data_IF_992300687337
#
_entry.id   IF_992300687337
#
_cell.length_a   1.000
_cell.length_b   1.000
_cell.length_c   1.000
_cell.angle_alpha   90.00
_cell.angle_beta   90.00
_cell.angle_gamma   90.00
#
_symmetry.space_group_name_H-M   'P 1'
#
loop_
_entity.id
_entity.type
_entity.pdbx_description
1 polymer ?
#
# COMPACT_ATOMS: atom_id res chain seq x y z
N UNK A 1 -18.48 14.98 -1.22
CA UNK A 1 -17.08 14.68 -0.67
C UNK A 1 -16.11 13.38 -1.59
N UNK A 2 -15.24 14.29 -1.77
CA UNK A 2 -14.16 13.51 -3.06
C UNK A 2 -12.85 13.10 -2.13
N UNK A 3 -12.36 12.18 -1.56
CA UNK A 3 -11.13 12.20 -1.59
C UNK A 3 -10.10 11.37 -2.45
N UNK A 4 -8.89 12.91 -2.80
CA UNK A 4 -8.22 12.61 -4.02
C UNK A 4 -6.80 12.69 -3.86
N UNK A 5 -5.88 12.11 -3.79
CA UNK A 5 -4.25 11.76 -3.74
C UNK A 5 -3.84 12.43 -5.35
N UNK A 6 -3.00 13.53 -5.19
CA UNK A 6 -2.62 14.06 -6.29
C UNK A 6 -1.41 13.34 -7.10
N UNK A 7 -0.76 12.68 -8.42
CA UNK A 7 0.21 11.80 -8.79
C UNK A 7 1.33 12.70 -8.64
N UNK A 8 1.89 12.30 -7.75
CA UNK A 8 3.27 12.29 -7.50
C UNK A 8 3.47 13.27 -5.70
N UNK A 9 2.09 13.10 -5.29
CA UNK A 9 2.53 13.73 -3.94
C UNK A 9 3.62 12.97 -3.45
N UNK A 10 4.30 13.70 -2.29
CA UNK A 10 5.40 12.97 -1.69
C UNK A 10 4.78 13.25 -0.55
N UNK A 11 4.20 11.93 0.36
CA UNK A 11 4.72 11.06 1.55
C UNK A 11 5.73 10.67 2.42
N UNK A 12 5.87 10.97 3.52
CA UNK A 12 7.04 10.35 4.49
C UNK A 12 7.09 9.18 4.14
N UNK A 13 8.21 8.08 4.32
CA UNK A 13 8.04 7.03 4.26
C UNK A 13 7.67 5.90 5.59
N UNK A 14 8.13 6.50 6.70
CA UNK A 14 7.89 6.35 7.83
C UNK A 14 6.66 6.47 8.38
N UNK A 15 6.18 7.99 7.63
CA UNK A 15 4.57 8.55 8.16
C UNK A 15 3.39 7.59 7.45
N UNK A 16 3.67 6.48 6.60
CA UNK A 16 2.27 5.76 5.70
C UNK A 16 2.75 4.61 5.64
N UNK A 17 1.58 3.86 5.43
CA UNK A 17 1.21 2.61 5.28
C UNK A 17 1.96 1.76 4.26
N UNK A 18 2.15 2.65 2.78
CA UNK A 18 2.83 2.08 1.67
C UNK A 18 4.32 2.35 2.28
N UNK A 19 5.12 3.30 2.81
CA UNK A 19 6.18 2.99 3.34
C UNK A 19 6.98 2.09 3.79
N UNK A 20 5.68 1.67 4.86
CA UNK A 20 6.15 0.36 5.50
C UNK A 20 6.33 -0.70 4.90
N UNK A 21 5.31 -1.18 4.24
CA UNK A 21 5.43 -1.84 3.26
C UNK A 21 6.66 -2.19 1.97
N UNK A 22 7.19 -0.97 1.85
CA UNK A 22 8.23 -0.62 0.83
C UNK A 22 9.15 -1.02 1.34
N UNK A 23 9.60 -0.66 3.01
CA UNK A 23 10.45 -0.94 3.38
C UNK A 23 11.13 -2.40 4.30
N UNK A 24 9.75 -2.62 4.37
CA UNK A 24 9.72 -4.01 4.95
C UNK A 24 10.34 -4.84 3.92
N UNK A 25 9.93 -5.34 2.74
CA UNK A 25 10.65 -5.95 1.49
C UNK A 25 11.75 -5.12 0.55
N UNK A 26 12.18 -4.70 1.55
CA UNK A 26 13.90 -4.25 0.88
C UNK A 26 14.84 -5.08 1.48
N UNK A 27 15.74 -4.87 0.92
CA UNK A 27 17.43 -6.02 1.54
C UNK A 27 17.57 -4.85 2.87
N UNK A 28 18.16 -4.65 3.59
CA UNK A 28 19.17 -4.03 4.76
C UNK A 28 19.11 -3.04 3.92
N UNK A 29 20.63 -2.99 3.18
CA UNK A 29 21.31 -2.10 3.21
C UNK A 29 20.39 -0.88 1.81
N UNK A 30 20.03 -1.17 1.33
CA UNK A 30 18.82 -0.11 0.96
C UNK A 30 17.75 0.78 1.72
N UNK A 31 16.80 -0.70 2.55
CA UNK A 31 16.24 0.15 4.03
C UNK A 31 17.29 1.06 4.68
N UNK A 32 18.21 0.97 5.12
CA UNK A 32 18.38 1.37 5.66
C UNK A 32 19.55 3.30 5.37
N UNK A 33 19.35 2.95 3.99
CA UNK A 33 19.89 3.68 2.82
C UNK A 33 18.67 4.86 3.24
N UNK A 34 17.78 4.43 2.85
CA UNK A 34 16.75 5.50 2.92
C UNK A 34 15.72 5.86 4.21
N UNK A 35 16.20 5.22 4.93
CA UNK A 35 15.84 5.90 6.83
C UNK A 35 16.87 6.62 6.54
N UNK A 36 18.29 6.42 6.55
CA UNK A 36 19.03 7.38 7.01
C UNK A 36 19.67 8.63 5.90
N UNK A 37 18.19 8.72 4.90
CA UNK A 37 18.14 9.94 3.98
C UNK A 37 16.38 10.17 4.60
N UNK A 38 15.82 10.15 4.97
CA UNK A 38 14.48 10.41 5.51
C UNK A 38 14.72 11.55 6.64
N UNK A 39 13.96 12.81 6.69
CA UNK A 39 13.62 13.29 8.26
C UNK A 39 13.02 12.35 8.91
N UNK A 40 12.69 11.24 8.99
CA UNK A 40 12.34 11.05 10.36
C UNK A 40 12.52 10.55 11.32
N UNK A 41 11.90 11.03 12.36
CA UNK A 41 12.29 10.66 13.98
C UNK A 41 12.96 9.12 14.50
N UNK A 42 13.77 9.16 15.50
CA UNK A 42 14.06 7.41 15.71
C UNK A 42 12.77 7.23 15.69
N UNK A 43 11.99 7.35 16.81
CA UNK A 43 10.70 6.88 16.81
C UNK A 43 9.92 6.82 15.98
N UNK A 44 9.66 7.26 14.53
CA UNK A 44 8.70 7.01 13.90
C UNK A 44 9.45 5.87 13.17
N UNK A 45 11.02 5.56 12.88
CA UNK A 45 11.72 4.66 12.54
C UNK A 45 11.55 3.12 13.05
N UNK A 46 11.19 3.28 14.66
CA UNK A 46 10.96 2.36 15.43
C UNK A 46 9.48 1.75 15.26
N UNK A 47 8.54 2.38 15.24
CA UNK A 47 7.36 2.36 14.98
C UNK A 47 7.05 1.98 13.54
N UNK A 48 7.71 2.33 12.70
CA UNK A 48 7.34 1.94 11.41
C UNK A 48 8.24 0.32 10.99
N UNK A 49 9.82 0.11 11.76
CA UNK A 49 10.19 -1.03 12.18
C UNK A 49 9.10 -2.06 12.41
N UNK A 50 8.64 -2.38 13.75
CA UNK A 50 8.00 -2.70 14.16
C UNK A 50 6.54 -3.34 13.28
N UNK A 51 6.20 -2.89 12.54
CA UNK A 51 5.16 -3.13 10.94
C UNK A 51 5.99 -4.13 10.46
N UNK A 52 7.10 -4.50 10.14
CA UNK A 52 8.22 -5.42 9.07
C UNK A 52 7.63 -6.93 8.75
N UNK A 53 8.03 -6.72 10.46
CA UNK A 53 7.27 -8.97 10.39
C UNK A 53 6.03 -9.11 10.53
N UNK A 54 5.06 -8.51 10.79
CA UNK A 54 3.28 -8.78 10.68
C UNK A 54 3.16 -8.35 8.93
N UNK A 55 3.98 -7.02 8.11
CA UNK A 55 3.98 -7.39 7.09
C UNK A 55 4.05 -8.36 5.76
N UNK A 56 5.48 -8.97 6.60
CA UNK A 56 5.68 -9.53 5.91
C UNK A 56 5.39 -10.96 5.81
N UNK A 57 5.13 -11.74 7.08
CA UNK A 57 4.46 -13.06 7.49
C UNK A 57 3.10 -12.95 6.96
N UNK A 58 1.95 -11.71 6.53
CA UNK A 58 1.29 -11.65 6.02
C UNK A 58 0.91 -11.42 4.01
N UNK A 59 1.87 -10.36 3.88
CA UNK A 59 1.99 -10.11 2.28
C UNK A 59 1.47 -8.34 2.24
N UNK A 60 1.01 -8.01 3.57
CA UNK A 60 0.14 -6.84 3.03
C UNK A 60 0.29 -6.10 4.50
N UNK A 61 0.02 -4.77 4.46
CA UNK A 61 -0.99 -3.79 5.58
C UNK A 61 -2.11 -3.54 5.42
N UNK A 62 -2.72 -3.68 6.57
CA UNK A 62 -3.71 -3.12 6.89
C UNK A 62 -3.79 -2.10 7.94
N UNK A 63 -4.42 -1.06 8.32
CA UNK A 63 -4.06 -0.01 9.52
C UNK A 63 -4.13 1.02 8.96
N UNK A 64 -5.04 2.00 9.84
CA UNK A 64 -5.34 3.63 9.59
C UNK A 64 -4.22 4.19 8.98
N UNK A 65 -4.79 5.24 8.36
CA UNK A 65 -3.78 6.41 7.35
C UNK A 65 -3.74 7.25 8.91
N UNK A 66 -2.09 7.33 8.95
CA UNK A 66 -1.90 8.32 9.42
C UNK A 66 -2.17 10.05 9.14
N UNK A 67 -1.85 9.96 7.87
CA UNK A 67 -2.56 11.12 6.85
C UNK A 67 -4.06 12.08 7.17
N UNK A 68 -5.01 10.47 7.47
CA UNK A 68 -6.39 10.80 7.03
C UNK A 68 -7.14 10.11 8.17
N UNK A 69 -8.30 10.77 9.14
CA UNK A 69 -8.61 9.98 9.58
C UNK A 69 -10.08 9.77 9.17
N UNK A 70 -10.14 8.22 9.15
CA UNK A 70 -11.56 7.77 9.37
C UNK A 70 -11.09 6.55 7.87
N UNK A 71 -9.76 7.14 7.29
CA UNK A 71 -9.28 5.99 6.27
C UNK A 71 -8.40 5.01 6.92
N UNK A 72 -8.57 4.07 6.59
CA UNK A 72 -7.83 2.43 6.31
C UNK A 72 -7.16 2.14 5.00
N UNK A 73 -5.85 2.32 5.17
CA UNK A 73 -5.11 1.68 3.66
C UNK A 73 -5.12 0.45 3.70
N UNK A 74 -5.45 0.19 2.58
CA UNK A 74 -4.87 -1.38 2.51
C UNK A 74 -3.77 -1.21 1.69
N UNK A 75 -2.91 -1.99 1.94
CA UNK A 75 -1.30 -2.04 0.82
C UNK A 75 -0.67 -3.08 0.66
N UNK A 76 -0.42 -3.28 -0.95
CA UNK A 76 -0.11 -4.41 -1.07
C UNK A 76 1.29 -4.34 -1.73
N UNK A 77 2.66 -4.92 -1.60
CA UNK A 77 4.03 -4.86 -2.24
C UNK A 77 3.61 -5.26 -3.73
N UNK A 78 4.27 -4.85 -4.74
CA UNK A 78 4.17 -4.96 -6.07
C UNK A 78 5.94 -5.88 -6.75
N UNK A 79 5.70 -6.64 -6.42
CA UNK A 79 7.33 -7.45 -6.72
C UNK A 79 7.83 -7.29 -8.14
N UNK A 80 9.09 -6.69 -8.56
CA UNK A 80 9.28 -7.19 -10.03
C UNK A 80 10.05 -8.45 -10.86
N UNK A 81 10.63 -8.46 -11.87
CA UNK A 81 10.93 -10.15 -12.47
C UNK A 81 12.11 -10.65 -11.42
N UNK A 82 12.73 -9.72 -10.69
CA UNK A 82 14.01 -10.34 -10.35
C UNK A 82 13.55 -10.27 -8.31
N UNK A 83 12.22 -10.41 -8.06
CA UNK A 83 11.47 -10.49 -6.63
C UNK A 83 11.97 -9.57 -5.92
N UNK A 84 12.18 -8.39 -6.39
CA UNK A 84 12.86 -7.09 -5.63
C UNK A 84 11.64 -6.35 -5.34
N UNK A 85 11.40 -5.79 -4.55
CA UNK A 85 10.20 -4.93 -4.28
C UNK A 85 10.37 -3.53 -5.30
N UNK A 86 9.12 -3.47 -6.03
CA UNK A 86 9.23 -2.21 -7.27
C UNK A 86 8.85 -1.29 -6.76
N UNK A 87 7.30 -1.89 -6.27
CA UNK A 87 5.90 -0.62 -5.87
C UNK A 87 5.49 -0.95 -5.00
N UNK A 88 4.30 -0.02 -4.25
CA UNK A 88 3.53 -0.80 -3.27
C UNK A 88 1.87 -0.06 -3.77
N UNK A 89 0.97 -0.99 -3.73
CA UNK A 89 -0.28 -0.10 -4.26
C UNK A 89 -0.91 0.12 -3.06
N UNK A 90 -1.51 1.22 -2.42
CA UNK A 90 -2.73 0.93 -1.49
C UNK A 90 -4.01 1.80 -2.19
N UNK A 91 -5.24 0.99 -1.60
CA UNK A 91 -6.80 1.22 -1.59
C UNK A 91 -6.90 2.31 -0.07
N UNK A 92 -7.45 3.29 0.19
CA UNK A 92 -8.22 4.25 1.07
C UNK A 92 -9.46 3.60 1.43
N UNK A 93 -10.14 2.32 2.53
CA UNK A 93 -10.70 2.32 2.57
C UNK A 93 -11.55 3.21 4.20
N UNK A 94 -12.50 3.90 3.06
CA UNK A 94 -13.16 5.20 4.04
C UNK A 94 -14.14 4.22 4.88
N UNK A 95 -14.47 4.24 6.40
CA UNK A 95 -15.40 3.73 7.01
C UNK A 95 -16.70 4.77 6.90
N UNK A 96 -17.74 4.11 6.07
CA UNK A 96 -19.23 4.93 6.43
C UNK A 96 -20.10 4.49 7.11
N UNK A 97 -21.12 5.34 7.11
CA UNK A 97 -21.93 4.89 8.41
C UNK A 97 -23.16 3.87 7.06
N UNK A 98 -23.32 2.36 7.54
CA UNK A 98 -24.05 1.85 6.39
C UNK A 98 -25.61 2.43 6.82
N UNK A 99 -26.10 2.64 7.44
CA UNK A 99 -28.00 3.37 7.39
C UNK A 99 -27.78 4.19 6.77
N UNK A 100 -26.60 5.53 6.06
CA UNK A 100 -26.95 6.27 5.56
C UNK A 100 -26.85 5.93 4.09
N UNK A 101 -26.36 4.45 3.42
CA UNK A 101 -25.77 4.47 2.17
C UNK A 101 -27.28 3.27 1.77
N UNK A 102 -27.74 3.99 0.12
CA UNK A 102 -28.83 2.87 -0.24
C UNK A 102 -28.19 1.82 -1.10
N UNK A 103 -26.68 1.42 -1.17
CA UNK A 103 -26.08 0.43 -1.26
C UNK A 103 -25.09 -0.22 -0.45
N UNK A 104 -24.95 -1.56 -0.64
CA UNK A 104 -24.05 -2.54 0.34
C UNK A 104 -22.50 -1.66 0.08
N UNK A 105 -22.05 -1.67 1.22
CA UNK A 105 -20.64 -1.30 0.90
C UNK A 105 -19.62 -2.57 1.35
N UNK A 106 -18.94 -2.67 0.62
CA UNK A 106 -17.91 -4.20 1.05
C UNK A 106 -17.57 -3.83 2.19
N UNK A 107 -17.09 -4.80 3.00
CA UNK A 107 -16.11 -4.82 3.93
C UNK A 107 -14.91 -4.66 3.40
N UNK A 108 -14.00 -4.46 4.93
CA UNK A 108 -12.52 -4.27 4.38
C UNK A 108 -11.70 -4.96 4.12
N UNK A 109 -12.18 -6.54 4.62
CA UNK A 109 -11.76 -7.76 4.74
C UNK A 109 -11.69 -8.33 2.89
N UNK A 110 -13.17 -8.07 2.61
CA UNK A 110 -13.77 -8.38 1.05
C UNK A 110 -12.75 -7.65 -0.13
N UNK A 111 -12.78 -6.28 0.55
CA UNK A 111 -11.59 -5.41 -0.32
C UNK A 111 -10.19 -5.75 -0.69
N UNK A 112 -9.58 -6.46 0.81
CA UNK A 112 -8.41 -7.01 0.72
C UNK A 112 -8.63 -7.90 0.46
N UNK A 113 -9.47 -8.89 0.11
CA UNK A 113 -9.45 -10.65 -0.81
C UNK A 113 -9.28 -10.13 -1.98
N UNK A 114 -10.14 -9.28 -2.61
CA UNK A 114 -10.15 -9.10 -3.88
C UNK A 114 -9.18 -8.45 -4.47
N UNK A 115 -8.39 -7.17 -3.98
CA UNK A 115 -7.38 -6.90 -4.28
C UNK A 115 -6.02 -7.81 -4.10
N UNK A 116 -5.92 -8.80 -3.30
CA UNK A 116 -4.79 -9.80 -3.11
C UNK A 116 -5.16 -10.68 -4.47
N UNK A 117 -6.54 -11.38 -4.22
CA UNK A 117 -6.74 -12.08 -5.31
C UNK A 117 -6.21 -11.56 -6.94
N UNK A 118 -6.54 -9.95 -7.35
CA UNK A 118 -6.37 -10.10 -8.16
C UNK A 118 -4.84 -9.89 -9.13
N UNK A 119 -3.74 -9.65 -8.09
CA UNK A 119 -2.45 -9.76 -8.50
C UNK A 119 -1.60 -11.03 -7.71
N UNK A 120 -2.21 -11.98 -7.03
CA UNK A 120 -0.78 -12.78 -6.10
C UNK A 120 -1.14 -13.82 -7.11
N UNK A 121 0.63 -14.03 -7.50
CA UNK A 121 0.79 -15.10 -7.96
C UNK A 121 0.77 -16.80 -7.35
N UNK A 122 0.44 -17.54 -7.77
CA UNK A 122 0.34 -18.77 -6.98
C UNK A 122 1.66 -19.74 -6.80
N UNK A 123 2.74 -19.15 -7.43
CA UNK A 123 3.88 -19.62 -7.19
C UNK A 123 4.94 -18.43 -6.10
N UNK A 124 4.98 -17.63 -5.65
CA UNK A 124 5.48 -16.61 -5.15
C UNK A 124 5.05 -16.39 -3.81
N UNK A 125 3.28 -16.82 -4.19
CA UNK A 125 2.23 -15.79 -2.86
C UNK A 125 2.28 -14.16 -2.42
N UNK A 126 3.09 -13.80 -3.57
CA UNK A 126 3.07 -12.15 -3.52
C UNK A 126 2.49 -11.35 -5.32
N UNK A 127 2.35 -9.98 -4.66
CA UNK A 127 1.30 -9.64 -5.80
C UNK A 127 2.46 -9.25 -7.05
N UNK A 128 2.23 -9.54 -8.22
CA UNK A 128 2.68 -9.06 -9.32
C UNK A 128 1.86 -8.28 -9.77
N UNK A 129 2.33 -6.74 -10.78
CA UNK A 129 1.43 -6.27 -11.57
C UNK A 129 1.06 -6.79 -12.87
N UNK A 130 0.00 -6.88 -13.29
CA UNK A 130 -0.41 -7.56 -14.50
C UNK A 130 0.10 -6.92 -15.76
N UNK A 131 1.16 -7.68 -16.31
CA UNK A 131 1.83 -7.37 -17.64
C UNK A 131 0.84 -6.60 -19.18
N UNK A 132 0.23 -7.03 -18.81
CA UNK A 132 -1.08 -5.90 -20.06
C UNK A 132 -2.63 -6.33 -19.72
N UNK A 133 -3.15 -5.84 -18.85
CA UNK A 133 -4.10 -5.50 -19.17
C UNK A 133 -4.92 -4.17 -18.13
N UNK A 134 -4.89 -2.79 -18.29
CA UNK A 134 -5.55 -1.85 -17.34
C UNK A 134 -6.58 -1.57 -18.20
N UNK A 135 -7.67 -2.48 -19.00
CA UNK A 135 -8.72 -2.00 -19.33
C UNK A 135 -10.31 -2.15 -18.64
N UNK A 136 -10.31 -3.38 -17.75
CA UNK A 136 -11.58 -4.01 -17.40
C UNK A 136 -11.37 -4.10 -16.15
N UNK A 137 -11.10 -3.85 -15.22
CA UNK A 137 -11.43 -3.79 -13.85
C UNK A 137 -12.85 -2.71 -13.57
N UNK A 138 -13.71 -3.49 -13.71
CA UNK A 138 -15.33 -2.99 -13.55
C UNK A 138 -15.61 -3.32 -11.99
N UNK A 139 -14.31 -2.75 -11.32
CA UNK A 139 -14.62 -2.67 -9.48
C UNK A 139 -15.10 -1.09 -9.21
N UNK A 140 -16.37 -1.06 -8.65
CA UNK A 140 -17.02 -0.09 -8.38
C UNK A 140 -16.79 0.23 -7.03
N UNK A 141 -15.06 0.72 -7.26
CA UNK A 141 -14.41 1.49 -5.74
C UNK A 141 -13.44 2.30 -6.51
N UNK A 142 -13.92 3.53 -6.99
CA UNK A 142 -13.48 4.34 -7.06
C UNK A 142 -12.92 5.85 -5.94
N UNK A 143 -12.24 5.19 -4.89
CA UNK A 143 -11.80 6.82 -4.76
C UNK A 143 -10.60 6.53 -4.66
N UNK A 144 -9.44 6.94 -5.46
CA UNK A 144 -7.95 7.12 -5.09
C UNK A 144 -7.78 6.07 -5.05
N UNK A 145 -7.11 5.27 -6.11
CA UNK A 145 -6.24 4.62 -6.54
C UNK A 145 -4.84 5.22 -6.49
N UNK A 146 -4.30 5.38 -5.03
CA UNK A 146 -3.29 5.65 -5.34
C UNK A 146 -2.10 5.11 -5.67
N UNK A 147 -1.59 4.60 -6.59
CA UNK A 147 -0.51 3.94 -6.88
C UNK A 147 0.84 4.89 -6.57
N UNK A 148 1.19 4.49 -5.39
CA UNK A 148 2.61 5.14 -4.89
C UNK A 148 3.28 4.64 -5.78
N UNK A 149 3.61 4.87 -6.76
CA UNK A 149 5.00 4.39 -7.21
C UNK A 149 6.62 5.25 -6.83
N UNK A 150 6.95 4.74 -5.54
CA UNK A 150 8.12 4.61 -5.11
C UNK A 150 9.23 4.71 -6.44
N UNK A 151 9.71 5.77 -7.18
CA UNK A 151 10.17 5.74 -8.57
C UNK A 151 11.85 5.62 -7.52
N UNK A 152 12.75 4.37 -7.70
CA UNK A 152 13.57 4.08 -7.31
C UNK A 152 14.78 4.64 -8.24
N UNK A 153 14.50 5.15 -9.01
CA UNK A 153 15.68 5.51 -10.22
C UNK A 153 15.83 6.46 -10.02
N UNK A 154 17.12 6.86 -9.37
CA UNK A 154 18.18 7.80 -8.97
C UNK A 154 18.85 7.74 -10.14
N UNK A 155 18.97 8.67 -11.57
CA UNK A 155 19.94 9.26 -12.37
C UNK A 155 19.51 10.85 -11.90
#
# INVERSE_FOLDING_TARGET
>A
MGFGLRLGAKIDICGSGSGAVMLAFLDEQRRERILGASDATQQEVDRTRALFDPIRQRGYHVGPSPQVQGLTNISFPVFGVHDVIEAVITIPYLTLIPEAMHREVPSIDRCREQLGGAGRRPDTGYWRAPTNRYNELNVLCITALSITVFSITGR
#
